data_IF_231521368126
#
_entry.id   IF_231521368126
#
_cell.length_a   1.000
_cell.length_b   1.000
_cell.length_c   1.000
_cell.angle_alpha   90.00
_cell.angle_beta   90.00
_cell.angle_gamma   90.00
#
_symmetry.space_group_name_H-M   'P 1'
#
loop_
_entity.id
_entity.type
_entity.pdbx_description
1 polymer ?
#
# COMPACT_ATOMS: atom_id res chain seq x y z
N UNK A 1 -14.00 0.22 1.83
CA UNK A 1 -12.76 1.09 1.32
C UNK A 1 -11.78 -0.06 0.37
N UNK A 2 -11.45 -1.44 0.63
CA UNK A 2 -11.36 -2.16 -0.11
C UNK A 2 -11.94 -2.26 -1.68
N UNK A 3 -12.88 -1.93 -1.91
CA UNK A 3 -13.83 -1.58 -3.36
C UNK A 3 -13.30 -0.21 -3.53
N UNK A 4 -12.74 0.38 -2.80
CA UNK A 4 -12.47 2.07 -3.66
C UNK A 4 -11.16 1.55 -3.74
N UNK A 5 -10.17 0.93 -3.28
CA UNK A 5 -8.64 0.63 -3.42
C UNK A 5 -8.97 -0.34 -4.91
N UNK A 6 -9.57 -1.23 -5.22
CA UNK A 6 -9.22 -2.18 -6.53
C UNK A 6 -10.09 -1.21 -7.28
N UNK A 7 -11.36 -0.33 -7.22
CA UNK A 7 -11.67 0.80 -8.19
C UNK A 7 -10.51 1.78 -8.51
N UNK A 8 -10.04 2.23 -7.55
CA UNK A 8 -8.40 3.24 -7.60
C UNK A 8 -7.73 2.70 -9.12
N UNK A 9 -7.46 1.29 -8.33
CA UNK A 9 -6.15 0.48 -9.33
C UNK A 9 -6.73 0.30 -10.67
N UNK A 10 -8.28 -0.53 -10.81
CA UNK A 10 -9.18 -0.74 -11.73
C UNK A 10 -9.02 0.56 -13.24
N UNK A 11 -8.98 1.90 -12.50
CA UNK A 11 -9.28 2.54 -13.38
C UNK A 11 -8.21 3.55 -13.46
N UNK A 12 -7.18 3.64 -12.91
CA UNK A 12 -5.51 3.71 -12.99
C UNK A 12 -6.26 5.88 -12.56
N UNK A 13 -6.80 6.12 -11.25
CA UNK A 13 -7.05 6.88 -10.92
C UNK A 13 -6.46 7.38 -9.22
N UNK A 14 -6.01 6.39 -8.91
CA UNK A 14 -4.82 6.52 -7.90
C UNK A 14 -3.77 7.39 -8.22
N UNK A 15 -3.40 7.63 -9.13
CA UNK A 15 -2.67 8.88 -10.10
C UNK A 15 -3.07 10.42 -9.21
N UNK A 16 -4.10 10.61 -9.15
CA UNK A 16 -4.70 11.76 -8.37
C UNK A 16 -5.07 12.32 -6.89
N UNK A 17 -4.28 10.84 -6.68
CA UNK A 17 -3.75 11.08 -5.15
C UNK A 17 -2.65 12.42 -5.12
N UNK A 18 -2.26 12.63 -6.28
CA UNK A 18 -0.68 13.14 -6.40
C UNK A 18 -1.26 14.51 -6.55
N UNK A 19 -2.13 14.55 -7.77
CA UNK A 19 -2.45 15.67 -9.20
C UNK A 19 -3.45 16.68 -8.15
N UNK A 20 -4.77 16.19 -7.86
CA UNK A 20 -5.78 16.46 -7.19
C UNK A 20 -6.90 15.63 -6.43
N UNK A 21 -6.59 15.63 -5.08
CA UNK A 21 -6.85 14.68 -4.01
C UNK A 21 -8.74 14.58 -4.12
N UNK A 22 -8.35 16.47 -3.88
CA UNK A 22 -10.12 17.30 -3.84
C UNK A 22 -11.16 16.53 -4.85
N UNK A 23 -10.92 17.01 -6.24
CA UNK A 23 -11.29 16.24 -7.16
C UNK A 23 -11.23 15.01 -7.13
N UNK A 24 -10.52 14.03 -6.90
CA UNK A 24 -10.58 12.61 -6.62
C UNK A 24 -11.76 12.01 -5.48
N UNK A 25 -12.26 13.09 -4.51
CA UNK A 25 -12.77 12.53 -3.36
C UNK A 25 -14.50 12.84 -4.31
N UNK A 26 -14.47 13.93 -4.10
CA UNK A 26 -15.27 14.40 -4.95
C UNK A 26 -16.10 13.64 -6.08
N UNK A 27 -15.22 12.93 -6.94
CA UNK A 27 -15.40 12.47 -8.33
C UNK A 27 -16.10 10.79 -7.16
N UNK A 28 -15.79 10.61 -6.33
CA UNK A 28 -15.85 9.35 -5.74
C UNK A 28 -16.63 9.35 -5.13
N UNK A 29 -17.58 10.26 -4.71
CA UNK A 29 -19.11 10.73 -3.81
C UNK A 29 -20.11 10.50 -4.50
N UNK A 30 -19.61 11.25 -5.64
CA UNK A 30 -20.99 12.34 -6.44
C UNK A 30 -20.69 11.23 -7.46
N UNK A 31 -20.20 10.79 -8.31
CA UNK A 31 -20.49 10.35 -9.43
C UNK A 31 -20.39 8.86 -9.42
N UNK A 32 -19.52 8.48 -8.10
CA UNK A 32 -19.19 6.76 -8.01
C UNK A 32 -20.49 5.87 -6.74
N UNK A 33 -20.77 6.85 -5.94
CA UNK A 33 -21.18 6.97 -4.82
C UNK A 33 -21.10 5.95 -3.57
N UNK A 34 -19.56 6.34 -3.50
CA UNK A 34 -18.47 5.34 -2.62
C UNK A 34 -19.21 6.60 -1.32
N UNK A 35 -18.92 5.95 0.00
CA UNK A 35 -19.55 6.64 0.92
C UNK A 35 -18.28 7.43 1.26
N UNK A 36 -18.10 8.60 1.74
CA UNK A 36 -17.39 9.63 1.96
C UNK A 36 -15.67 9.01 2.80
N UNK A 37 -16.96 8.15 4.29
CA UNK A 37 -16.10 7.56 5.06
C UNK A 37 -15.11 6.67 4.25
N UNK A 38 -15.17 5.95 3.31
CA UNK A 38 -14.72 4.90 2.74
C UNK A 38 -13.49 5.46 1.79
N UNK A 39 -13.90 6.49 1.31
CA UNK A 39 -13.02 7.33 0.47
C UNK A 39 -11.88 7.66 1.31
N UNK A 40 -12.60 8.33 2.30
CA UNK A 40 -11.32 8.69 3.53
C UNK A 40 -10.68 7.81 3.97
N UNK A 41 -10.59 6.48 4.40
CA UNK A 41 -10.05 5.37 4.71
C UNK A 41 -9.01 5.02 3.28
N UNK A 42 -9.40 4.92 2.25
CA UNK A 42 -8.37 4.73 1.03
C UNK A 42 -7.57 5.68 1.17
N UNK A 43 -7.86 6.88 1.14
CA UNK A 43 -6.81 7.69 0.71
C UNK A 43 -5.68 8.01 1.84
N UNK A 44 -6.43 7.79 3.09
CA UNK A 44 -5.20 7.19 4.29
C UNK A 44 -4.30 6.20 4.62
N UNK A 45 -4.82 5.45 3.67
CA UNK A 45 -4.15 4.45 3.59
C UNK A 45 -3.23 4.52 2.97
N UNK A 46 -2.89 5.41 1.98
CA UNK A 46 -1.85 5.94 1.20
C UNK A 46 -0.57 6.92 1.41
N UNK A 47 -1.34 7.31 2.53
CA UNK A 47 -0.51 8.47 3.07
C UNK A 47 1.02 7.97 3.30
N UNK A 48 1.35 6.69 4.11
CA UNK A 48 2.87 6.81 4.66
C UNK A 48 3.26 6.07 2.90
N UNK A 49 2.79 5.83 2.44
CA UNK A 49 3.37 5.99 1.14
C UNK A 49 4.14 6.77 0.20
N UNK A 50 3.11 7.68 0.45
CA UNK A 50 3.75 9.48 -0.47
C UNK A 50 4.44 10.11 1.04
N UNK A 51 4.52 10.01 1.86
CA UNK A 51 5.16 10.77 2.43
C UNK A 51 7.00 10.35 2.53
N UNK A 52 6.73 8.85 2.92
CA UNK A 52 7.80 8.33 3.59
C UNK A 52 9.01 7.29 2.95
N UNK A 53 8.84 7.33 1.92
CA UNK A 53 10.02 6.42 0.94
C UNK A 53 10.86 7.42 0.46
N UNK A 54 11.50 8.02 1.41
CA UNK A 54 12.78 8.84 1.83
C UNK A 54 13.78 8.10 2.84
N UNK A 55 12.57 7.77 3.53
CA UNK A 55 13.58 7.01 5.51
C UNK A 55 13.56 5.88 5.95
N UNK A 56 12.93 5.13 4.87
CA UNK A 56 13.64 3.35 5.29
C UNK A 56 14.71 3.07 5.28
N UNK A 57 15.86 2.69 5.79
CA UNK A 57 17.04 2.32 5.35
C UNK A 57 16.98 0.62 5.58
N UNK A 58 16.94 0.25 4.40
CA UNK A 58 17.66 -1.02 4.16
C UNK A 58 18.87 -1.20 4.03
N UNK A 59 19.59 -2.83 4.52
CA UNK A 59 20.38 -3.53 4.13
C UNK A 59 19.96 -3.96 2.76
N UNK A 60 20.54 -3.87 1.40
CA UNK A 60 20.64 -4.60 0.56
C UNK A 60 21.23 -5.97 0.45
N UNK A 61 22.00 -6.41 1.63
CA UNK A 61 22.54 -7.56 1.47
C UNK A 61 22.01 -8.96 2.69
N UNK A 62 21.27 -8.25 3.45
CA UNK A 62 20.13 -9.09 4.36
C UNK A 62 19.34 -9.85 3.90
N UNK A 63 19.26 -11.02 3.74
CA UNK A 63 17.84 -11.96 3.83
C UNK A 63 16.96 -11.65 4.48
N UNK A 64 15.77 -10.82 4.15
CA UNK A 64 14.66 -10.63 4.71
C UNK A 64 13.82 -11.85 5.35
N UNK A 65 14.10 -12.13 6.72
CA UNK A 65 13.31 -13.16 7.06
C UNK A 65 11.88 -12.85 8.13
N UNK A 66 10.83 -13.36 7.80
CA UNK A 66 9.13 -12.51 7.82
C UNK A 66 9.18 -12.94 9.50
N UNK A 67 8.39 -11.77 9.99
CA UNK A 67 8.15 -11.20 11.27
C UNK A 67 7.15 -12.71 11.72
N UNK A 68 7.02 -12.79 12.91
CA UNK A 68 5.89 -13.95 13.13
C UNK A 68 4.38 -13.56 12.90
N UNK A 69 4.34 -12.60 13.19
CA UNK A 69 2.83 -11.85 12.63
C UNK A 69 2.68 -11.96 10.83
N UNK A 70 3.93 -11.21 10.40
CA UNK A 70 3.34 -11.58 8.94
C UNK A 70 3.30 -13.48 8.54
N UNK A 71 3.89 -14.36 9.18
CA UNK A 71 3.58 -15.53 8.66
C UNK A 71 2.07 -16.37 9.04
N UNK A 72 1.85 -15.16 10.43
CA UNK A 72 0.14 -16.34 10.68
C UNK A 72 -0.89 -15.21 9.98
N UNK A 73 -0.64 -13.70 9.38
CA UNK A 73 -1.78 -13.43 9.00
C UNK A 73 -1.52 -13.00 7.50
N UNK A 74 -0.52 -12.85 6.62
CA UNK A 74 -0.37 -12.81 5.45
C UNK A 74 -0.90 -14.37 4.41
N UNK A 75 -1.71 -14.43 3.81
CA UNK A 75 -1.52 -15.23 2.99
C UNK A 75 -0.02 -15.48 2.29
N UNK A 76 0.40 -16.81 2.13
CA UNK A 76 1.02 -17.39 1.59
C UNK A 76 1.46 -17.27 0.02
N UNK A 77 0.17 -16.91 -0.50
CA UNK A 77 0.73 -16.54 -1.87
C UNK A 77 1.03 -14.77 -2.35
N UNK A 78 0.29 -14.15 -1.13
CA UNK A 78 0.60 -12.58 -1.36
C UNK A 78 2.67 -12.76 -1.01
N UNK A 79 2.37 -13.27 0.05
CA UNK A 79 4.02 -13.42 0.33
C UNK A 79 5.26 -13.96 -0.96
N UNK A 80 4.49 -15.12 -1.13
CA UNK A 80 5.73 -15.39 -2.22
C UNK A 80 5.38 -14.44 -3.15
N UNK A 81 4.69 -14.33 -3.51
CA UNK A 81 4.51 -12.98 -5.41
C UNK A 81 5.35 -11.94 -4.59
N UNK A 82 5.40 -11.46 -3.55
CA UNK A 82 6.26 -10.13 -3.22
C UNK A 82 8.19 -10.57 -3.16
N UNK A 83 8.03 -11.78 -2.89
CA UNK A 83 9.58 -12.52 -2.91
C UNK A 83 9.94 -12.40 -4.25
N UNK A 84 8.95 -12.74 -5.29
CA UNK A 84 9.36 -12.98 -6.27
C UNK A 84 9.20 -12.18 -6.91
N UNK A 85 9.07 -10.90 -6.98
CA UNK A 85 9.07 -9.92 -7.31
C UNK A 85 10.11 -8.89 -7.20
N UNK A 86 10.70 -8.81 -6.12
CA UNK A 86 12.17 -8.47 -5.32
C UNK A 86 13.27 -9.33 -5.98
N UNK A 87 13.24 -11.08 -6.18
CA UNK A 87 13.81 -11.86 -6.26
C UNK A 87 14.33 -11.60 -7.89
N UNK A 88 13.28 -10.81 -8.90
CA UNK A 88 13.42 -10.96 -10.21
C UNK A 88 14.01 -9.26 -10.22
N UNK A 89 14.48 -8.52 -9.60
CA UNK A 89 14.31 -7.27 -9.43
C UNK A 89 13.14 -6.37 -9.85
N UNK A 90 12.09 -7.08 -10.00
CA UNK A 90 11.36 -6.07 -10.99
C UNK A 90 10.57 -4.80 -9.50
N UNK A 91 10.86 -4.69 -8.29
CA UNK A 91 10.73 -3.82 -7.11
C UNK A 91 11.96 -3.96 -6.88
N UNK A 92 12.53 -3.01 -5.98
CA UNK A 92 13.68 -2.65 -4.87
C UNK A 92 12.91 -2.62 -3.46
N UNK A 93 14.27 -3.13 -3.27
CA UNK A 93 13.71 -3.76 -1.44
C UNK A 93 13.29 -2.72 -0.89
N UNK A 94 12.90 -1.39 -1.25
CA UNK A 94 12.04 -0.47 -0.57
C UNK A 94 10.75 -0.45 -0.86
N UNK A 95 10.63 -0.81 -2.37
CA UNK A 95 9.19 -1.48 -2.48
C UNK A 95 8.46 -2.44 -1.61
N UNK A 96 9.65 -3.30 -1.76
CA UNK A 96 9.15 -4.81 -1.02
C UNK A 96 8.85 -4.98 0.51
N UNK A 97 9.49 -4.03 0.72
CA UNK A 97 9.20 -3.81 2.50
C UNK A 97 7.68 -2.81 2.29
N UNK A 98 7.64 -1.45 1.78
CA UNK A 98 6.30 -0.71 1.73
C UNK A 98 4.97 -1.92 1.24
N UNK A 99 5.40 -3.03 0.21
CA UNK A 99 4.22 -4.13 -0.01
C UNK A 99 3.78 -4.92 1.01
N UNK A 100 4.40 -5.35 1.57
CA UNK A 100 4.44 -6.03 2.69
C UNK A 100 3.68 -5.17 3.96
N UNK A 101 4.25 -4.38 4.45
CA UNK A 101 3.48 -3.08 5.38
C UNK A 101 2.55 -2.99 4.96
N UNK A 102 1.90 -2.56 3.69
CA UNK A 102 0.66 -1.80 3.05
C UNK A 102 -0.71 -3.27 3.15
N UNK A 103 -0.51 -4.13 3.01
CA UNK A 103 -0.54 -5.28 2.63
C UNK A 103 -1.07 -5.90 3.99
N UNK A 104 -0.37 -5.91 4.92
CA UNK A 104 0.10 -6.33 5.80
C UNK A 104 -1.28 -5.59 6.57
N UNK A 105 -1.41 -4.31 6.78
CA UNK A 105 -2.62 -3.56 7.32
C UNK A 105 -3.80 -4.02 7.04
N UNK A 106 -4.00 -4.74 5.59
CA UNK A 106 -5.30 -4.63 4.86
C UNK A 106 -5.49 -6.03 5.64
N UNK A 107 -4.88 -6.73 5.54
CA UNK A 107 -5.29 -8.01 6.85
C UNK A 107 -5.24 -8.25 8.09
N UNK A 108 -4.53 -7.34 8.90
CA UNK A 108 -5.05 -6.77 10.10
C UNK A 108 -6.55 -6.75 10.24
N UNK A 109 -7.19 -5.33 9.60
CA UNK A 109 -8.29 -4.51 9.52
C UNK A 109 -9.36 -5.70 8.85
N UNK A 110 -8.96 -6.28 7.81
CA UNK A 110 -10.32 -6.87 6.88
C UNK A 110 -9.65 -8.41 6.60
N UNK A 111 -10.92 -9.37 7.12
CA UNK A 111 -10.63 -10.46 6.00
C UNK A 111 -10.65 -10.50 4.48
N UNK A 112 -9.66 -9.91 3.98
CA UNK A 112 -9.17 -10.22 2.58
C UNK A 112 -9.52 -11.64 1.78
N UNK A 113 -10.30 -11.86 0.93
CA UNK A 113 -10.25 -13.02 0.10
C UNK A 113 -8.79 -13.37 -0.62
N UNK A 114 -7.88 -14.11 -1.20
CA UNK A 114 -6.52 -14.05 -2.17
C UNK A 114 -6.70 -13.28 -3.34
N UNK A 115 -7.75 -13.61 -3.76
CA UNK A 115 -8.24 -12.84 -4.83
C UNK A 115 -8.12 -10.90 -5.21
N UNK A 116 -9.03 -10.94 -3.88
CA UNK A 116 -8.83 -9.20 -3.73
C UNK A 116 -7.81 -8.52 -3.22
N UNK A 117 -6.67 -9.38 -2.57
CA UNK A 117 -5.61 -9.05 -2.42
C UNK A 117 -4.17 -8.86 -2.81
N UNK A 118 -4.64 -10.59 -4.16
CA UNK A 118 -3.27 -10.25 -5.67
C UNK A 118 -3.76 -9.06 -6.03
N UNK A 119 -5.38 -8.47 -6.29
CA UNK A 119 -5.38 -7.49 -7.44
C UNK A 119 -5.02 -6.17 -6.80
N UNK A 120 -5.28 -6.41 -5.38
CA UNK A 120 -4.70 -4.69 -4.40
C UNK A 120 -3.52 -4.77 -4.67
N UNK A 121 -2.55 -5.45 -4.60
CA UNK A 121 -0.84 -6.36 -4.50
C UNK A 121 -0.68 -5.56 -5.72
N UNK A 122 -0.72 -6.28 -7.19
CA UNK A 122 -0.73 -6.25 -8.46
C UNK A 122 -1.18 -4.24 -8.48
N UNK A 123 -2.02 -3.94 -8.23
CA UNK A 123 -1.94 -2.51 -8.34
C UNK A 123 -1.63 -1.83 -7.65
N UNK A 124 -1.26 -2.01 -6.53
CA UNK A 124 0.01 -1.50 -5.63
C UNK A 124 1.19 -1.22 -6.09
N UNK A 125 1.81 -2.39 -6.64
CA UNK A 125 2.96 -2.54 -7.60
C UNK A 125 3.29 -1.68 -8.74
N UNK A 126 2.27 -1.54 -9.67
CA UNK A 126 1.84 -0.70 -10.88
C UNK A 126 2.00 0.77 -10.08
N UNK A 127 0.94 1.17 -8.74
CA UNK A 127 1.33 2.43 -8.40
C UNK A 127 3.07 3.17 -7.83
N UNK A 128 3.60 2.07 -7.30
CA UNK A 128 4.86 2.64 -6.71
C UNK A 128 5.55 2.64 -7.71
N UNK A 129 5.71 1.79 -9.29
CA UNK A 129 7.02 1.87 -10.26
C UNK A 129 6.22 3.04 -11.11
N UNK A 130 4.92 3.56 -11.20
CA UNK A 130 4.52 4.81 -12.26
C UNK A 130 4.54 5.89 -11.03
N UNK A 131 4.77 5.96 -10.16
CA UNK A 131 4.37 7.15 -9.26
C UNK A 131 4.88 7.25 -8.06
N UNK A 132 6.33 8.11 -7.93
CA UNK A 132 6.98 8.38 -6.90
C UNK A 132 6.61 9.29 -5.89
N UNK A 133 6.84 8.58 -4.75
CA UNK A 133 6.54 8.94 -3.16
C UNK A 133 7.19 10.11 -2.70
N UNK A 134 6.77 11.38 -2.35
CA UNK A 134 7.94 12.41 -1.82
C UNK A 134 7.79 13.59 -2.26
N UNK A 135 6.28 13.71 -3.01
CA UNK A 135 6.04 14.80 -4.44
C UNK A 135 4.83 16.03 -3.51
N UNK A 136 3.99 14.99 -2.34
CA UNK A 136 3.19 15.79 -1.39
C UNK A 136 3.29 15.25 0.11
N UNK A 137 3.35 16.41 1.22
CA UNK A 137 2.64 16.22 2.60
C UNK A 137 1.13 15.98 2.34
N UNK A 138 0.87 14.94 3.54
CA UNK A 138 -0.66 14.82 3.45
C UNK A 138 -0.89 15.36 4.75
N UNK A 139 -1.76 16.26 4.94
CA UNK A 139 -2.35 16.25 5.82
C UNK A 139 -3.71 15.31 6.32
N UNK A 140 -3.48 14.14 6.77
CA UNK A 140 -4.56 13.10 7.07
C UNK A 140 -4.17 12.44 8.57
N UNK A 141 -5.02 11.92 9.28
CA UNK A 141 -4.78 11.40 10.58
C UNK A 141 -3.78 10.25 10.28
N UNK A 142 -3.15 10.40 11.66
CA UNK A 142 -2.22 9.09 11.71
C UNK A 142 -3.09 7.71 11.94
N UNK A 143 -2.86 6.50 11.09
CA UNK A 143 -3.21 5.39 11.26
C UNK A 143 -2.63 4.37 12.44
N UNK A 144 -3.71 3.98 13.40
CA UNK A 144 -3.02 3.17 14.22
C UNK A 144 -2.14 2.30 13.77
N UNK A 145 -2.10 1.20 13.15
CA UNK A 145 -1.20 0.30 12.88
C UNK A 145 0.26 0.96 12.00
N UNK A 146 -0.53 2.39 11.67
CA UNK A 146 1.09 3.13 11.13
C UNK A 146 2.47 2.67 12.04
N UNK A 147 3.26 1.67 11.51
CA UNK A 147 4.56 1.50 12.34
C UNK A 147 6.08 2.63 11.51
N UNK A 148 6.22 3.34 12.23
CA UNK A 148 7.28 4.54 11.47
C UNK A 148 8.57 3.79 11.96
N UNK A 149 8.78 2.74 12.65
CA UNK A 149 10.13 1.71 13.05
C UNK A 149 10.14 0.96 12.53
N UNK A 150 9.88 0.28 11.42
CA UNK A 150 10.39 -1.22 11.38
C UNK A 150 12.35 -1.03 10.32
N UNK A 151 12.93 -0.83 11.58
CA UNK A 151 13.78 -1.09 11.56
C UNK A 151 14.43 -2.56 11.93
N UNK A 152 13.47 -3.51 10.90
CA UNK A 152 14.08 -4.61 10.56
C UNK A 152 15.21 -5.01 10.22
N UNK A 153 16.45 -4.97 10.58
CA UNK A 153 17.77 -4.74 11.04
C UNK A 153 18.12 -6.93 11.59
N UNK A 154 17.60 -7.56 10.72
CA UNK A 154 18.37 -8.98 11.10
C UNK A 154 19.74 -8.76 10.58
#
# INVERSE_FOLDING_TARGET
MIEVLQFLFATEKDQLLYLNQDTLVRELVTEYNFSEQEVRQALAWFAPIADECTTLEINPDSIRSLSNWEEQYLPKEVVTHILELASSKSISNVEREILFDRIGELFLEWPLVNDEASEILDGLVSHLQNYRPGLIKFDLPESPWYWAANCTIH
#
